data_IF_597522745679
#
_entry.id   IF_597522745679
#
_cell.length_a   1.000
_cell.length_b   1.000
_cell.length_c   1.000
_cell.angle_alpha   90.00
_cell.angle_beta   90.00
_cell.angle_gamma   90.00
#
_symmetry.space_group_name_H-M   'P 1'
#
loop_
_entity.id
_entity.type
_entity.pdbx_description
1 polymer ?
#
# COMPACT_ATOMS: atom_id res chain seq x y z
N UNK A 1 29.54 -0.91 -9.25
CA UNK A 1 28.20 -1.52 -9.73
C UNK A 1 28.25 -0.24 -10.89
N UNK A 2 27.26 -0.97 -12.13
CA UNK A 2 27.27 -0.03 -13.26
C UNK A 2 25.18 0.78 -12.87
N UNK A 3 25.67 1.90 -12.96
CA UNK A 3 24.32 2.60 -12.02
C UNK A 3 23.39 2.13 -13.72
N UNK A 4 23.66 2.41 -14.99
CA UNK A 4 23.02 1.80 -15.79
C UNK A 4 21.92 0.70 -15.40
N UNK A 5 22.54 -0.18 -14.51
CA UNK A 5 21.84 -1.60 -14.25
C UNK A 5 20.65 -1.70 -12.93
N UNK A 6 21.10 -0.40 -12.65
CA UNK A 6 20.19 -0.62 -10.99
C UNK A 6 18.98 0.92 -11.29
N UNK A 7 19.22 1.56 -12.18
CA UNK A 7 18.55 3.17 -12.58
C UNK A 7 16.96 2.51 -12.55
N UNK A 8 16.41 1.51 -13.44
CA UNK A 8 15.31 0.95 -13.46
C UNK A 8 14.45 0.71 -12.53
N UNK A 9 15.44 0.06 -11.34
CA UNK A 9 14.80 -0.46 -10.09
C UNK A 9 14.26 0.49 -9.17
N UNK A 10 15.59 1.60 -9.02
CA UNK A 10 15.84 2.65 -8.60
C UNK A 10 14.37 3.77 -8.76
N UNK A 11 13.89 3.70 -10.32
CA UNK A 11 12.92 4.72 -10.45
C UNK A 11 11.26 3.84 -9.66
N UNK A 12 11.83 2.29 -10.36
CA UNK A 12 10.30 1.55 -9.70
C UNK A 12 10.11 2.09 -8.20
N UNK A 13 10.93 1.27 -7.54
CA UNK A 13 10.86 1.69 -6.09
C UNK A 13 10.51 2.64 -5.24
N UNK A 14 10.82 4.03 -6.29
CA UNK A 14 10.70 5.25 -5.88
C UNK A 14 8.90 4.97 -6.11
N UNK A 15 8.35 5.04 -7.61
CA UNK A 15 7.38 4.66 -7.17
C UNK A 15 6.58 3.92 -7.00
N UNK A 16 6.39 3.44 -6.30
CA UNK A 16 6.40 1.84 -4.89
C UNK A 16 6.00 2.70 -3.76
N UNK A 17 7.25 3.07 -3.44
CA UNK A 17 7.35 4.08 -2.25
C UNK A 17 6.36 5.38 -2.14
N UNK A 18 6.41 6.00 -3.15
CA UNK A 18 4.73 7.41 -3.55
C UNK A 18 3.68 6.41 -3.21
N UNK A 19 3.24 5.57 -4.06
CA UNK A 19 2.03 5.49 -3.93
C UNK A 19 1.71 3.85 -2.82
N UNK A 20 2.70 3.71 -1.80
CA UNK A 20 2.34 3.78 -0.41
C UNK A 20 2.22 4.53 0.31
N UNK A 21 2.84 6.06 0.36
CA UNK A 21 2.69 6.63 1.36
C UNK A 21 1.18 7.54 0.81
N UNK A 22 0.97 7.43 -0.47
CA UNK A 22 -0.26 7.67 -0.88
C UNK A 22 -1.74 7.14 -0.66
N UNK A 23 -1.21 5.88 -0.63
CA UNK A 23 -2.53 5.09 0.02
C UNK A 23 -2.47 5.27 1.55
N UNK A 24 -1.71 5.20 2.22
CA UNK A 24 -1.18 5.45 3.76
C UNK A 24 -2.03 6.60 4.04
N UNK A 25 -1.94 7.70 3.48
CA UNK A 25 -2.29 8.83 3.97
C UNK A 25 -3.90 8.97 3.42
N UNK A 26 -4.67 8.35 2.73
CA UNK A 26 -5.83 8.16 2.47
C UNK A 26 -7.18 7.73 3.51
N UNK A 27 -5.88 6.01 3.75
CA UNK A 27 -6.07 5.59 4.78
C UNK A 27 -6.62 5.72 6.18
N UNK A 28 -5.64 6.48 6.42
CA UNK A 28 -5.58 7.27 7.71
C UNK A 28 -6.42 9.08 7.65
N UNK A 29 -6.68 9.27 6.62
CA UNK A 29 -7.55 10.00 6.11
C UNK A 29 -9.18 9.42 6.64
N UNK A 30 -9.31 8.42 5.97
CA UNK A 30 -10.54 7.22 6.16
C UNK A 30 -10.81 7.11 7.66
N UNK A 31 -9.34 6.66 8.16
CA UNK A 31 -10.08 6.35 9.31
C UNK A 31 -10.33 7.70 10.74
N UNK A 32 -9.50 8.81 10.24
CA UNK A 32 -9.87 10.12 11.24
C UNK A 32 -10.95 10.14 10.86
N UNK A 33 -11.75 10.14 9.43
CA UNK A 33 -13.51 10.26 9.37
C UNK A 33 -14.01 9.83 10.43
N UNK A 34 -14.02 7.83 10.35
CA UNK A 34 -14.23 7.05 10.67
C UNK A 34 -14.61 7.74 12.58
N UNK A 35 -13.46 7.76 12.91
CA UNK A 35 -13.26 8.51 14.10
C UNK A 35 -13.77 9.16 14.73
N UNK A 36 -14.12 9.73 13.93
CA UNK A 36 -14.63 11.58 14.16
C UNK A 36 -16.70 11.57 13.86
N UNK A 37 -16.60 9.97 13.33
CA UNK A 37 -18.08 10.51 13.33
C UNK A 37 -18.97 9.59 14.70
N UNK A 38 -19.89 10.26 14.80
CA UNK A 38 -20.66 10.20 16.27
C UNK A 38 -21.17 8.37 16.52
N UNK A 39 -20.65 8.36 17.57
CA UNK A 39 -20.38 6.49 18.15
C UNK A 39 -22.10 6.47 18.18
N UNK A 40 -23.24 6.15 17.21
CA UNK A 40 -24.66 6.34 17.84
C UNK A 40 -24.88 4.42 18.52
N UNK A 41 -26.26 4.68 19.13
CA UNK A 41 -26.72 3.40 20.05
C UNK A 41 -26.51 2.18 18.48
N UNK A 42 -26.42 0.76 19.32
CA UNK A 42 -26.81 -0.59 18.48
C UNK A 42 -26.28 -0.48 17.50
N UNK A 43 -26.53 -1.32 16.62
CA UNK A 43 -25.66 -1.35 14.98
C UNK A 43 -24.80 -0.15 14.37
N UNK A 44 -25.29 1.13 14.31
CA UNK A 44 -24.59 2.05 14.03
C UNK A 44 -23.29 2.27 14.51
N UNK A 45 -23.19 2.01 16.01
CA UNK A 45 -22.00 1.80 16.96
C UNK A 45 -21.00 0.76 16.13
N UNK A 46 -21.50 -0.89 16.14
CA UNK A 46 -20.82 -1.63 15.78
C UNK A 46 -20.57 -1.59 13.95
N UNK A 47 -20.75 -0.86 13.32
CA UNK A 47 -20.47 -0.64 12.22
C UNK A 47 -19.33 0.37 11.85
N UNK A 48 -19.45 1.20 12.84
CA UNK A 48 -18.17 2.00 12.81
C UNK A 48 -16.71 1.26 13.41
N UNK A 49 -17.01 0.17 14.50
CA UNK A 49 -16.06 -0.52 14.91
C UNK A 49 -15.33 -0.76 14.30
N UNK A 50 -15.66 -2.03 13.27
CA UNK A 50 -15.94 -2.62 12.18
C UNK A 50 -14.98 -1.93 11.27
N UNK A 51 -15.33 -0.63 10.59
CA UNK A 51 -14.98 0.01 10.02
C UNK A 51 -13.56 0.51 10.61
N UNK A 52 -13.61 0.83 11.62
CA UNK A 52 -12.64 1.23 12.46
C UNK A 52 -11.48 0.46 12.56
N UNK A 53 -11.32 -0.52 12.73
CA UNK A 53 -10.62 -2.27 12.82
C UNK A 53 -10.21 -2.49 11.47
N UNK A 54 -10.78 -2.42 10.22
CA UNK A 54 -10.74 -2.83 9.08
C UNK A 54 -9.99 -1.76 8.72
N UNK A 55 -9.88 -0.27 8.71
CA UNK A 55 -8.74 0.73 7.96
C UNK A 55 -7.61 0.00 8.83
N UNK A 56 -7.57 0.21 10.47
CA UNK A 56 -6.73 -0.12 11.07
C UNK A 56 -5.60 -1.09 10.91
N UNK A 57 -5.99 -2.56 10.54
CA UNK A 57 -5.63 -3.68 10.27
C UNK A 57 -5.02 -3.47 8.92
N UNK A 58 -5.48 -2.37 7.54
CA UNK A 58 -4.75 -2.43 6.67
C UNK A 58 -3.84 -1.31 6.46
N UNK A 59 -3.81 -0.21 7.40
CA UNK A 59 -2.49 0.72 7.42
C UNK A 59 -1.56 0.08 8.22
N UNK A 60 -1.67 -0.61 9.28
CA UNK A 60 -0.58 -1.75 9.97
C UNK A 60 0.08 -2.39 8.83
N UNK A 61 -1.02 -2.96 8.10
CA UNK A 61 -0.18 -4.11 6.86
C UNK A 61 0.44 -2.79 5.70
N UNK A 62 0.38 -1.71 5.74
CA UNK A 62 0.97 -0.77 4.55
C UNK A 62 2.42 -0.53 5.86
N UNK A 63 2.16 0.04 6.07
CA UNK A 63 3.22 0.45 7.52
C UNK A 63 3.88 -0.51 7.87
N UNK A 64 3.75 -1.64 8.01
CA UNK A 64 4.89 -2.60 8.53
C UNK A 64 5.69 -3.28 7.34
N UNK A 65 5.42 -2.83 5.72
CA UNK A 65 6.03 -3.46 4.89
C UNK A 65 6.83 -2.46 3.81
N UNK A 66 6.17 -1.23 3.93
CA UNK A 66 7.14 -0.34 3.37
C UNK A 66 8.22 -0.82 1.72
N UNK A 67 9.57 -0.26 1.71
CA UNK A 67 10.17 -0.61 0.49
C UNK A 67 10.37 -2.47 0.22
N UNK A 68 10.41 -3.21 1.63
CA UNK A 68 10.36 -4.64 1.86
C UNK A 68 9.09 -5.02 1.40
N UNK A 69 8.15 -4.62 0.73
CA UNK A 69 7.17 -4.82 -0.33
C UNK A 69 8.36 -5.35 -1.51
N UNK A 70 8.90 -4.69 -2.04
CA UNK A 70 9.79 -5.36 -3.09
C UNK A 70 10.69 -6.53 -3.01
N UNK A 71 10.85 -8.01 -3.64
CA UNK A 71 11.39 -9.01 -2.80
C UNK A 71 12.40 -9.12 -3.90
N UNK A 72 11.86 -8.84 -5.31
CA UNK A 72 12.82 -9.54 -6.39
C UNK A 72 12.09 -8.96 -7.48
N UNK A 73 12.58 -9.22 -9.19
CA UNK A 73 11.69 -9.22 -10.03
C UNK A 73 12.19 -10.58 -11.10
N UNK A 74 11.69 -10.68 -12.02
CA UNK A 74 12.33 -11.48 -13.13
C UNK A 74 11.21 -11.03 -14.58
N UNK A 75 12.17 -11.22 -15.69
CA UNK A 75 11.87 -10.92 -17.10
C UNK A 75 11.68 -11.74 -17.88
N UNK A 76 10.83 -11.93 -18.88
CA UNK A 76 10.09 -12.93 -19.57
C UNK A 76 11.60 -13.24 -20.60
N UNK A 77 11.41 -14.03 -21.09
CA UNK A 77 12.08 -14.47 -22.38
C UNK A 77 11.53 -13.32 -23.39
N UNK A 78 10.59 -13.73 -23.74
CA UNK A 78 9.89 -12.82 -24.36
C UNK A 78 8.85 -11.56 -24.51
N UNK A 79 9.09 -11.02 -23.09
CA UNK A 79 9.14 -9.71 -22.47
C UNK A 79 9.97 -8.93 -21.68
N UNK A 80 10.45 -8.03 -22.37
CA UNK A 80 11.90 -7.53 -21.73
C UNK A 80 10.84 -6.68 -20.08
N UNK A 81 9.66 -6.47 -19.77
CA UNK A 81 9.08 -5.62 -19.34
C UNK A 81 9.15 -6.94 -17.86
N UNK A 82 10.05 -6.03 -16.89
CA UNK A 82 9.91 -6.82 -15.72
C UNK A 82 8.47 -7.03 -14.43
N UNK A 83 8.29 -8.53 -14.37
CA UNK A 83 7.24 -8.51 -13.41
C UNK A 83 8.06 -8.74 -11.79
N UNK A 84 7.46 -7.89 -10.78
CA UNK A 84 7.92 -7.74 -9.96
C UNK A 84 7.57 -8.52 -8.55
N UNK A 85 8.20 -9.13 -8.20
CA UNK A 85 7.93 -9.92 -6.95
C UNK A 85 7.56 -8.92 -5.37
N UNK A 86 6.38 -9.42 -4.53
CA UNK A 86 5.90 -8.72 -3.74
C UNK A 86 5.35 -9.60 -2.27
N UNK A 87 5.28 -8.64 -1.34
CA UNK A 87 4.13 -9.77 -0.54
C UNK A 87 3.17 -8.60 -0.24
N UNK A 88 2.44 -7.44 -0.88
CA UNK A 88 1.48 -6.97 -1.04
C UNK A 88 1.28 -7.12 -2.85
N UNK A 89 0.10 -7.34 -2.88
CA UNK A 89 -0.50 -7.12 -4.24
C UNK A 89 -0.79 -5.23 -4.59
N UNK A 90 0.57 -4.48 -4.99
CA UNK A 90 -0.23 -3.52 -5.46
C UNK A 90 -0.43 -3.39 -6.94
N UNK A 91 -1.64 -2.27 -7.18
CA UNK A 91 -2.09 -2.35 -8.46
C UNK A 91 -2.30 -0.77 -8.50
N UNK A 92 -1.49 -0.14 -9.61
CA UNK A 92 -1.75 1.60 -9.58
C UNK A 92 -3.42 2.31 -9.39
N UNK A 93 -3.28 3.01 -9.02
CA UNK A 93 -4.63 3.94 -8.70
C UNK A 93 -5.07 4.24 -9.62
N UNK A 94 -6.53 3.83 -9.87
CA UNK A 94 -6.95 4.49 -11.49
C UNK A 94 -6.93 6.02 -11.83
#
# INVERSE_FOLDING_TARGET
ADPALTARDERHFAAVSAALAHSAAELTASLHTALRSPGGAGRAAMDRDTEVHRLTARLRTLNRFGLDLCLGHFVREDDPEPVYIGRLGLTDGD
#
